data_IF_630721138678
#
_entry.id   IF_630721138678
#
_cell.length_a   1.000
_cell.length_b   1.000
_cell.length_c   1.000
_cell.angle_alpha   90.00
_cell.angle_beta   90.00
_cell.angle_gamma   90.00
#
_symmetry.space_group_name_H-M   'P 1'
#
loop_
_entity.id
_entity.type
_entity.pdbx_description
1 polymer ?
2 water ?
#
# COMPACT_ATOMS: atom_id res chain seq x y z
N UNK A 15 -18.57 7.53 3.74
CA UNK A 15 -19.33 6.88 2.66
C UNK A 15 -18.71 5.54 2.20
N UNK A 16 -19.48 4.47 2.36
CA UNK A 16 -19.09 3.10 2.01
C UNK A 16 -18.65 2.89 0.53
N UNK A 17 -17.44 2.33 0.36
CA UNK A 17 -16.86 2.09 -0.95
C UNK A 17 -16.33 3.34 -1.64
N UNK A 18 -16.29 4.48 -0.93
CA UNK A 18 -15.84 5.75 -1.54
C UNK A 18 -14.32 5.85 -1.72
N UNK A 19 -13.60 4.97 -1.02
CA UNK A 19 -12.16 4.91 -1.07
C UNK A 19 -11.79 3.52 -1.57
N UNK A 20 -10.83 3.47 -2.50
CA UNK A 20 -10.34 2.20 -3.01
C UNK A 20 -8.84 2.06 -2.73
N UNK A 21 -8.44 0.90 -2.23
CA UNK A 21 -7.03 0.64 -1.86
C UNK A 21 -6.44 -0.47 -2.74
N UNK A 22 -5.23 -0.26 -3.28
CA UNK A 22 -4.50 -1.32 -3.97
C UNK A 22 -3.46 -1.95 -3.03
N UNK A 23 -3.45 -3.27 -2.95
CA UNK A 23 -2.49 -3.96 -2.08
C UNK A 23 -1.62 -4.79 -2.97
N UNK A 24 -0.33 -4.46 -3.04
CA UNK A 24 0.62 -5.31 -3.77
C UNK A 24 1.31 -6.19 -2.75
N UNK A 25 0.96 -7.48 -2.77
CA UNK A 25 1.32 -8.39 -1.69
C UNK A 25 1.33 -9.83 -2.25
N UNK A 26 2.51 -10.43 -2.16
CA UNK A 26 2.82 -11.77 -2.70
C UNK A 26 2.10 -12.86 -1.91
N UNK A 27 1.86 -12.61 -0.63
CA UNK A 27 1.25 -13.58 0.25
C UNK A 27 -0.26 -13.47 0.20
N UNK A 28 -0.92 -14.39 -0.50
CA UNK A 28 -2.35 -14.21 -0.81
C UNK A 28 -3.25 -14.29 0.43
N UNK A 29 -2.84 -15.12 1.38
CA UNK A 29 -3.55 -15.27 2.65
C UNK A 29 -3.50 -13.95 3.44
N UNK A 30 -2.30 -13.39 3.56
CA UNK A 30 -2.15 -12.10 4.23
C UNK A 30 -2.93 -11.01 3.48
N UNK A 31 -2.80 -10.99 2.15
CA UNK A 31 -3.50 -9.94 1.37
C UNK A 31 -5.01 -10.02 1.59
N UNK A 32 -5.54 -11.25 1.60
CA UNK A 32 -6.96 -11.45 1.94
C UNK A 32 -7.39 -10.93 3.31
N UNK A 33 -6.57 -11.19 4.31
CA UNK A 33 -6.82 -10.71 5.66
C UNK A 33 -6.84 -9.18 5.71
N UNK A 34 -5.96 -8.53 4.95
CA UNK A 34 -5.95 -7.05 4.96
C UNK A 34 -7.18 -6.50 4.22
N UNK A 35 -7.49 -7.06 3.04
CA UNK A 35 -8.72 -6.69 2.33
C UNK A 35 -9.98 -6.80 3.21
N UNK A 36 -10.15 -7.93 3.89
CA UNK A 36 -11.28 -8.12 4.81
C UNK A 36 -11.29 -7.06 5.93
N UNK A 37 -10.12 -6.77 6.50
CA UNK A 37 -9.98 -5.73 7.52
C UNK A 37 -10.38 -4.38 6.98
N UNK A 38 -9.95 -4.09 5.77
CA UNK A 38 -10.30 -2.79 5.17
C UNK A 38 -11.79 -2.70 4.90
N UNK A 39 -12.37 -3.81 4.42
CA UNK A 39 -13.82 -3.86 4.20
C UNK A 39 -14.59 -3.49 5.46
N UNK A 40 -14.09 -3.89 6.62
CA UNK A 40 -14.73 -3.53 7.90
C UNK A 40 -15.03 -2.04 8.04
N UNK A 41 -14.12 -1.21 7.56
CA UNK A 41 -14.24 0.26 7.63
C UNK A 41 -14.86 0.90 6.40
N UNK A 42 -15.41 0.09 5.50
CA UNK A 42 -16.09 0.64 4.33
C UNK A 42 -15.21 0.86 3.11
N UNK A 43 -13.95 0.40 3.18
CA UNK A 43 -13.02 0.52 2.03
C UNK A 43 -13.16 -0.63 1.03
N UNK A 44 -12.98 -0.30 -0.25
CA UNK A 44 -12.84 -1.32 -1.29
C UNK A 44 -11.35 -1.61 -1.38
N UNK A 45 -10.98 -2.85 -1.67
CA UNK A 45 -9.55 -3.16 -1.85
C UNK A 45 -9.30 -4.23 -2.91
N UNK A 46 -8.28 -4.03 -3.76
CA UNK A 46 -7.82 -5.04 -4.71
C UNK A 46 -6.48 -5.55 -4.28
N UNK A 47 -6.33 -6.88 -4.24
CA UNK A 47 -5.04 -7.50 -3.95
C UNK A 47 -4.42 -8.01 -5.25
N UNK A 48 -3.15 -7.69 -5.46
CA UNK A 48 -2.39 -8.31 -6.53
C UNK A 48 -1.04 -8.79 -6.02
N UNK A 49 -0.57 -9.91 -6.55
CA UNK A 49 0.74 -10.44 -6.20
C UNK A 49 1.85 -9.87 -7.10
N UNK A 50 1.45 -9.09 -8.11
CA UNK A 50 2.41 -8.61 -9.09
C UNK A 50 2.54 -7.09 -9.07
N UNK A 51 3.76 -6.62 -8.90
CA UNK A 51 3.98 -5.17 -8.95
C UNK A 51 3.70 -4.57 -10.34
N UNK A 52 4.05 -5.28 -11.41
CA UNK A 52 3.74 -4.81 -12.78
C UNK A 52 2.21 -4.72 -13.03
N UNK A 53 1.50 -5.72 -12.54
CA UNK A 53 0.04 -5.70 -12.54
C UNK A 53 -0.52 -4.49 -11.77
N UNK A 54 -0.04 -4.31 -10.54
CA UNK A 54 -0.44 -3.16 -9.72
C UNK A 54 -0.19 -1.81 -10.38
N UNK A 55 0.99 -1.63 -10.95
CA UNK A 55 1.29 -0.38 -11.60
C UNK A 55 0.32 -0.09 -12.75
N UNK A 56 0.04 -1.12 -13.54
CA UNK A 56 -0.94 -1.04 -14.62
C UNK A 56 -2.33 -0.73 -14.10
N UNK A 57 -2.78 -1.47 -13.08
CA UNK A 57 -4.10 -1.19 -12.47
C UNK A 57 -4.30 0.28 -12.11
N UNK A 58 -3.26 0.91 -11.57
CA UNK A 58 -3.33 2.33 -11.21
C UNK A 58 -3.63 3.26 -12.38
N UNK A 59 -3.32 2.80 -13.59
CA UNK A 59 -3.58 3.58 -14.79
C UNK A 59 -4.99 3.42 -15.29
N UNK A 60 -5.62 2.32 -14.94
CA UNK A 60 -6.97 2.06 -15.45
C UNK A 60 -8.09 2.18 -14.41
N UNK A 61 -7.73 2.21 -13.14
CA UNK A 61 -8.70 2.37 -12.05
C UNK A 61 -8.20 3.48 -11.16
N UNK A 62 -9.11 4.12 -10.44
CA UNK A 62 -8.70 5.20 -9.57
C UNK A 62 -8.60 4.72 -8.13
N UNK A 63 -7.37 4.58 -7.64
CA UNK A 63 -7.10 4.26 -6.24
C UNK A 63 -6.76 5.51 -5.42
N UNK A 64 -7.09 5.47 -4.13
CA UNK A 64 -6.77 6.56 -3.21
C UNK A 64 -5.46 6.28 -2.49
N UNK A 65 -5.12 4.99 -2.38
CA UNK A 65 -3.93 4.54 -1.61
C UNK A 65 -3.41 3.22 -2.16
N UNK A 66 -2.09 3.05 -2.17
CA UNK A 66 -1.47 1.77 -2.55
C UNK A 66 -0.51 1.42 -1.43
N UNK A 67 -0.54 0.14 -1.03
CA UNK A 67 0.48 -0.39 -0.16
C UNK A 67 1.26 -1.46 -0.90
N UNK A 68 2.57 -1.33 -0.92
CA UNK A 68 3.41 -2.21 -1.73
C UNK A 68 4.46 -2.88 -0.87
N UNK A 69 4.53 -4.19 -0.97
CA UNK A 69 5.62 -5.02 -0.45
C UNK A 69 6.17 -5.73 -1.64
N UNK A 70 7.40 -5.39 -2.01
CA UNK A 70 8.06 -5.95 -3.16
C UNK A 70 9.55 -5.56 -3.05
N UNK A 71 10.42 -6.35 -3.66
CA UNK A 71 11.85 -6.06 -3.68
C UNK A 71 12.18 -4.75 -4.39
N UNK A 72 11.46 -4.47 -5.47
CA UNK A 72 11.70 -3.26 -6.27
C UNK A 72 10.72 -2.15 -5.91
N UNK A 73 10.36 -2.07 -4.64
CA UNK A 73 9.30 -1.14 -4.25
C UNK A 73 9.75 0.31 -4.45
N UNK A 74 11.01 0.60 -4.19
CA UNK A 74 11.46 2.00 -4.15
C UNK A 74 11.39 2.72 -5.50
N UNK A 75 11.81 2.07 -6.58
CA UNK A 75 11.69 2.71 -7.90
C UNK A 75 10.22 2.92 -8.24
N UNK A 76 9.40 1.95 -7.88
CA UNK A 76 7.95 2.05 -8.07
C UNK A 76 7.37 3.26 -7.33
N UNK A 77 7.87 3.51 -6.11
CA UNK A 77 7.38 4.63 -5.30
C UNK A 77 7.57 5.92 -6.10
N UNK A 78 8.79 6.13 -6.57
CA UNK A 78 9.09 7.32 -7.35
C UNK A 78 8.24 7.42 -8.63
N UNK A 79 8.06 6.31 -9.36
CA UNK A 79 7.26 6.35 -10.60
C UNK A 79 5.82 6.78 -10.34
N UNK A 80 5.24 6.27 -9.25
CA UNK A 80 3.83 6.55 -8.88
C UNK A 80 3.67 7.96 -8.35
N UNK A 81 4.62 8.39 -7.55
CA UNK A 81 4.64 9.76 -7.01
C UNK A 81 4.73 10.79 -8.13
N UNK A 82 5.38 10.42 -9.22
CA UNK A 82 5.47 11.34 -10.35
C UNK A 82 4.22 11.29 -11.21
N UNK A 83 3.72 10.09 -11.49
CA UNK A 83 2.55 9.93 -12.35
C UNK A 83 1.19 10.18 -11.69
N UNK A 84 1.07 9.75 -10.43
CA UNK A 84 -0.18 9.72 -9.68
C UNK A 84 0.03 10.43 -8.34
N UNK A 85 0.29 11.74 -8.39
CA UNK A 85 0.84 12.44 -7.22
C UNK A 85 -0.03 12.44 -5.96
N UNK A 86 -1.35 12.47 -6.14
CA UNK A 86 -2.26 12.49 -5.00
C UNK A 86 -2.52 11.12 -4.37
N UNK A 87 -2.02 10.05 -4.96
CA UNK A 87 -2.22 8.74 -4.37
C UNK A 87 -1.26 8.58 -3.19
N UNK A 88 -1.78 8.10 -2.07
CA UNK A 88 -0.98 7.86 -0.88
C UNK A 88 -0.24 6.55 -1.15
N UNK A 89 1.05 6.53 -0.82
CA UNK A 89 1.88 5.37 -1.04
C UNK A 89 2.51 4.89 0.29
N UNK A 90 2.24 3.64 0.63
CA UNK A 90 2.79 3.01 1.86
C UNK A 90 3.68 1.88 1.42
N UNK A 91 4.89 1.86 1.96
CA UNK A 91 5.86 0.80 1.64
C UNK A 91 5.87 -0.08 2.87
N UNK A 92 5.72 -1.38 2.67
CA UNK A 92 5.79 -2.34 3.74
C UNK A 92 6.91 -3.36 3.42
N UNK A 93 7.71 -3.73 4.41
CA UNK A 93 8.93 -4.55 4.17
C UNK A 93 9.12 -5.68 5.21
N UNK A 94 9.40 -6.90 4.74
CA UNK A 94 9.73 -8.04 5.62
C UNK A 94 11.23 -8.04 5.98
N UNK A 95 12.01 -7.17 5.33
CA UNK A 95 13.38 -6.93 5.77
C UNK A 95 13.63 -5.45 5.91
N UNK A 96 13.08 -4.84 6.97
CA UNK A 96 13.19 -3.41 7.18
C UNK A 96 14.61 -3.03 7.56
N UNK A 97 15.15 -1.98 6.95
CA UNK A 97 16.42 -1.46 7.43
C UNK A 97 16.28 0.05 7.56
N UNK A 98 17.14 0.64 8.39
CA UNK A 98 17.25 2.08 8.47
C UNK A 98 17.49 2.69 7.09
N UNK A 99 18.43 2.12 6.35
CA UNK A 99 18.75 2.64 5.02
C UNK A 99 17.55 2.68 4.07
N UNK A 100 16.80 1.59 4.01
CA UNK A 100 15.66 1.52 3.12
C UNK A 100 14.49 2.41 3.60
N UNK A 101 14.30 2.51 4.91
CA UNK A 101 13.31 3.47 5.47
C UNK A 101 13.61 4.92 5.05
N UNK A 102 14.87 5.32 5.23
CA UNK A 102 15.27 6.67 4.81
C UNK A 102 14.99 6.89 3.32
N UNK A 103 15.41 5.93 2.49
CA UNK A 103 15.20 6.03 1.04
C UNK A 103 13.72 6.13 0.70
N UNK A 104 12.88 5.31 1.33
CA UNK A 104 11.46 5.28 1.01
C UNK A 104 10.87 6.65 1.27
N UNK A 105 11.18 7.22 2.42
CA UNK A 105 10.66 8.55 2.73
C UNK A 105 11.22 9.62 1.80
N UNK A 106 12.52 9.54 1.53
CA UNK A 106 13.13 10.49 0.62
C UNK A 106 12.54 10.40 -0.80
N UNK A 107 12.20 9.18 -1.24
CA UNK A 107 11.53 8.94 -2.52
C UNK A 107 10.06 9.39 -2.54
N UNK A 108 9.51 9.74 -1.38
CA UNK A 108 8.20 10.36 -1.30
C UNK A 108 7.12 9.44 -0.72
N UNK A 109 7.53 8.29 -0.19
CA UNK A 109 6.54 7.39 0.47
C UNK A 109 5.88 8.10 1.65
N UNK A 110 4.61 7.82 1.90
CA UNK A 110 3.89 8.41 2.99
C UNK A 110 4.09 7.61 4.28
N UNK A 111 4.50 6.36 4.14
CA UNK A 111 4.83 5.60 5.32
C UNK A 111 5.74 4.44 4.96
N UNK A 112 6.37 3.91 5.99
CA UNK A 112 7.23 2.73 5.88
C UNK A 112 6.88 1.82 7.07
N UNK A 113 6.48 0.59 6.76
CA UNK A 113 5.86 -0.24 7.79
C UNK A 113 6.60 -1.56 7.79
N UNK A 114 7.13 -1.97 8.94
CA UNK A 114 7.79 -3.28 9.02
C UNK A 114 6.76 -4.39 9.03
N UNK A 115 7.07 -5.46 8.31
CA UNK A 115 6.33 -6.71 8.41
C UNK A 115 7.15 -7.66 9.29
N UNK A 116 6.49 -8.52 10.05
CA UNK A 116 5.00 -8.63 10.16
C UNK A 116 4.28 -7.47 10.86
N UNK A 117 3.01 -7.24 10.49
CA UNK A 117 2.20 -6.15 11.06
C UNK A 117 1.82 -6.38 12.54
N UNK A 118 1.59 -5.29 13.28
CA UNK A 118 1.20 -5.38 14.70
C UNK A 118 -0.10 -6.18 14.83
N UNK A 119 -1.02 -5.93 13.91
CA UNK A 119 -2.32 -6.58 13.81
C UNK A 119 -2.99 -6.00 12.59
N UNK A 120 -3.96 -6.73 12.06
CA UNK A 120 -4.81 -6.18 10.98
C UNK A 120 -5.52 -4.88 11.42
N UNK A 121 -6.09 -4.85 12.64
CA UNK A 121 -6.80 -3.67 13.13
C UNK A 121 -5.88 -2.41 13.23
N UNK A 122 -4.67 -2.60 13.73
CA UNK A 122 -3.67 -1.53 13.81
C UNK A 122 -3.24 -1.08 12.41
N UNK A 123 -3.02 -2.02 11.50
CA UNK A 123 -2.67 -1.67 10.12
C UNK A 123 -3.81 -0.87 9.46
N UNK A 124 -5.04 -1.33 9.64
CA UNK A 124 -6.21 -0.62 9.11
C UNK A 124 -6.38 0.79 9.68
N UNK A 125 -6.18 0.94 10.99
CA UNK A 125 -6.23 2.23 11.64
C UNK A 125 -5.17 3.20 11.02
N UNK A 126 -3.99 2.67 10.74
CA UNK A 126 -2.91 3.48 10.12
C UNK A 126 -3.33 3.90 8.70
N UNK A 127 -3.87 2.95 7.92
CA UNK A 127 -4.32 3.25 6.55
C UNK A 127 -5.42 4.29 6.59
N UNK A 128 -6.38 4.11 7.51
CA UNK A 128 -7.40 5.12 7.75
C UNK A 128 -6.83 6.51 7.99
N UNK A 129 -5.83 6.59 8.88
CA UNK A 129 -5.17 7.86 9.20
C UNK A 129 -4.45 8.46 7.99
N UNK A 130 -3.84 7.59 7.18
CA UNK A 130 -3.12 8.08 6.02
C UNK A 130 -4.04 8.62 4.94
N UNK A 131 -5.33 8.33 5.06
CA UNK A 131 -6.31 8.82 4.10
C UNK A 131 -7.17 9.92 4.70
N UNK A 132 -6.84 10.33 5.91
CA UNK A 132 -7.66 11.30 6.61
C UNK A 132 -7.49 12.71 6.05
#
# INVERSE_FOLDING_TARGET
>A
XRGSHHHHHHGSLVPRGSMRVLLIEKNSVLGGEIEKGLNVKGFMADVTESLEDGEYLMDIRNYDLVMVSDKNALSFVSRIKEKHSSIVVLVSSDNPTSEEEVHAFEQGADDYIAKPYRSIKALVARIEARLRFWGSN
#
